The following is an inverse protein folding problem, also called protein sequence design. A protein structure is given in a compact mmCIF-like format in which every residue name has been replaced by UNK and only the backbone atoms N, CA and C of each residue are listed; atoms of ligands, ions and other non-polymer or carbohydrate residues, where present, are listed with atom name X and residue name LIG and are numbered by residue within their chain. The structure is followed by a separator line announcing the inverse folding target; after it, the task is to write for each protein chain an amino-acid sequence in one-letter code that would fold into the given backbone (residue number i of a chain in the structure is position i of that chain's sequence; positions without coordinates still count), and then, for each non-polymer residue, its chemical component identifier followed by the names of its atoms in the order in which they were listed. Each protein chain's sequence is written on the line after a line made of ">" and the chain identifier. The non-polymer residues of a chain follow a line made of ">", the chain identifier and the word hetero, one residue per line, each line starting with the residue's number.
data_IF_843767693223
#
_entry.id   IF_843767693223
#
_cell.length_a   1.000
_cell.length_b   1.000
_cell.length_c   1.000
_cell.angle_alpha   90.00
_cell.angle_beta   90.00
_cell.angle_gamma   90.00
#
_symmetry.space_group_name_H-M   'P 1'
#
loop_
_entity.id
_entity.type
_entity.pdbx_description
1 polymer ?
#
# COMPACT_ATOMS: atom_id res chain seq x y z
N UNK A 1 5.83 14.27 26.94
CA UNK A 1 5.84 15.20 26.31
C UNK A 1 4.39 14.96 24.69
N UNK A 2 4.10 15.64 24.75
CA UNK A 2 2.64 15.39 23.71
C UNK A 2 3.36 15.23 22.65
N UNK A 3 3.03 14.28 21.34
CA UNK A 3 3.36 13.94 20.53
C UNK A 3 2.30 14.72 19.11
N UNK A 4 2.79 15.91 19.07
CA UNK A 4 1.82 17.07 18.28
C UNK A 4 2.92 17.43 17.10
N UNK A 5 4.34 16.85 16.73
CA UNK A 5 4.66 17.22 15.86
C UNK A 5 5.53 15.71 15.44
N UNK A 6 6.15 15.77 14.01
CA UNK A 6 6.64 14.82 13.53
C UNK A 6 7.55 14.84 12.30
N UNK A 7 8.50 14.15 12.38
CA UNK A 7 9.34 14.23 11.12
C UNK A 7 9.03 13.72 9.86
N UNK A 8 8.38 14.16 8.93
CA UNK A 8 8.47 13.82 7.19
C UNK A 8 9.30 13.88 6.84
N UNK A 9 9.51 12.65 5.49
CA UNK A 9 10.41 12.56 4.43
C UNK A 9 9.36 12.94 3.23
N UNK A 10 9.70 13.70 2.12
CA UNK A 10 8.91 14.36 1.09
C UNK A 10 10.15 14.23 -0.15
N UNK A 11 9.74 13.52 -0.72
CA UNK A 11 10.63 13.36 -2.09
C UNK A 11 9.80 12.49 -3.06
N UNK A 12 10.91 12.19 -4.40
CA UNK A 12 10.38 11.81 -6.15
C UNK A 12 10.18 13.11 -6.68
N UNK A 13 10.17 12.60 -8.05
CA UNK A 13 10.61 13.92 -8.67
C UNK A 13 8.87 14.47 -9.51
N UNK A 14 8.31 13.83 -8.74
CA UNK A 14 6.70 15.00 -8.91
C UNK A 14 6.59 16.08 -8.24
N UNK A 15 7.32 16.40 -6.99
CA UNK A 15 7.17 17.54 -6.30
C UNK A 15 8.38 18.37 -6.73
N UNK A 16 8.25 20.06 -6.62
CA UNK A 16 8.91 20.91 -6.77
C UNK A 16 10.73 20.77 -5.65
N UNK A 17 10.66 20.57 -4.95
CA UNK A 17 11.77 20.60 -4.08
C UNK A 17 11.78 19.31 -2.81
N UNK A 18 12.25 17.87 -2.76
CA UNK A 18 12.35 17.15 -2.11
C UNK A 18 13.34 17.68 -0.23
N UNK A 19 12.64 17.37 0.70
CA UNK A 19 12.57 17.88 1.73
C UNK A 19 12.59 16.92 2.95
N UNK A 20 13.30 16.75 4.11
CA UNK A 20 12.89 16.36 5.38
C UNK A 20 12.26 17.45 6.01
N UNK A 21 10.83 17.17 6.76
CA UNK A 21 10.04 18.56 7.48
C UNK A 21 9.90 17.92 8.70
N UNK A 22 9.49 18.98 9.35
CA UNK A 22 8.97 18.75 10.95
C UNK A 22 7.82 19.56 10.76
N UNK A 23 6.62 18.86 11.22
CA UNK A 23 5.12 19.07 10.67
C UNK A 23 4.34 18.78 11.51
N UNK A 24 3.26 19.89 11.85
CA UNK A 24 2.31 19.39 13.03
C UNK A 24 1.70 17.80 12.27
N UNK A 25 1.10 17.04 13.46
CA UNK A 25 0.02 16.26 13.21
C UNK A 25 -1.35 16.81 13.29
N UNK A 26 -2.35 16.95 11.73
CA UNK A 26 -3.09 17.03 11.20
C UNK A 26 -2.68 17.94 10.03
N UNK A 27 -1.63 18.62 9.58
CA UNK A 27 -1.48 19.03 8.89
C UNK A 27 -1.64 18.65 7.36
N UNK A 28 -2.27 19.54 6.35
CA UNK A 28 -2.79 18.81 4.91
C UNK A 28 -1.71 18.83 4.28
N UNK A 29 -1.86 17.70 3.60
CA UNK A 29 -0.51 17.31 2.75
C UNK A 29 -0.45 18.44 1.28
N UNK A 30 -1.49 19.14 1.14
CA UNK A 30 -1.79 20.36 0.36
C UNK A 30 -0.96 21.43 0.64
N UNK A 31 -0.62 22.01 1.94
CA UNK A 31 -0.24 22.69 2.63
C UNK A 31 1.23 22.61 2.42
N UNK A 32 1.91 21.01 2.75
CA UNK A 32 3.04 20.67 2.86
C UNK A 32 3.78 20.87 0.93
N UNK A 33 2.56 20.59 0.25
CA UNK A 33 3.30 20.41 -1.42
C UNK A 33 3.14 22.12 -1.58
N UNK A 34 2.12 23.13 -1.19
CA UNK A 34 2.63 24.30 -1.35
C UNK A 34 3.88 25.15 -0.91
N UNK A 35 4.16 24.46 0.01
CA UNK A 35 4.95 25.24 1.04
C UNK A 35 6.84 24.74 0.73
N UNK A 36 6.20 23.58 -0.59
CA UNK A 36 7.89 23.08 -1.47
C UNK A 36 7.77 23.53 -2.35
N UNK A 37 6.91 24.16 -3.33
CA UNK A 37 6.86 25.13 -4.09
C UNK A 37 5.79 24.26 -5.65
N UNK A 38 4.68 23.35 -5.00
CA UNK A 38 4.21 22.34 -5.84
C UNK A 38 4.42 21.29 -6.72
N UNK A 39 3.72 20.93 -7.56
CA UNK A 39 4.09 19.59 -7.66
C UNK A 39 4.37 19.55 -9.48
N UNK A 40 5.09 18.77 -9.76
CA UNK A 40 5.71 19.02 -11.21
C UNK A 40 4.50 18.33 -12.28
N UNK A 41 4.63 18.94 -13.27
CA UNK A 41 3.65 18.42 -14.50
C UNK A 41 3.76 17.03 -14.84
N UNK A 42 4.97 16.41 -14.41
CA UNK A 42 4.63 14.95 -14.74
C UNK A 42 4.51 13.96 -13.01
N UNK A 43 3.45 14.63 -12.36
CA UNK A 43 3.09 13.59 -11.29
C UNK A 43 2.24 12.67 -11.91
N UNK A 44 2.72 11.45 -11.53
CA UNK A 44 1.18 10.39 -11.74
C UNK A 44 0.49 9.55 -10.07
N UNK A 45 1.56 9.62 -9.51
CA UNK A 45 1.09 9.22 -8.53
C UNK A 45 1.87 9.66 -7.09
N UNK A 46 0.68 9.97 -6.07
CA UNK A 46 0.90 10.19 -4.49
C UNK A 46 0.65 8.99 -3.87
N UNK A 47 2.22 8.65 -2.83
CA UNK A 47 2.30 7.71 -1.73
C UNK A 47 2.42 8.05 -0.62
N UNK A 48 1.25 8.03 0.26
CA UNK A 48 1.39 8.03 1.91
C UNK A 48 2.09 7.01 2.71
N UNK A 49 3.23 7.23 3.60
CA UNK A 49 3.41 6.01 4.54
C UNK A 49 5.17 5.34 3.69
N UNK A 50 5.25 5.99 2.77
CA UNK A 50 6.72 5.46 2.45
C UNK A 50 6.92 4.81 1.06
N UNK A 51 8.14 4.11 1.06
CA UNK A 51 8.07 3.45 -0.76
C UNK A 51 7.21 1.77 -0.87
N UNK A 52 7.68 1.19 0.98
CA UNK A 52 6.79 -0.27 1.13
C UNK A 52 5.49 -0.25 1.65
N UNK A 53 5.28 0.39 2.31
CA UNK A 53 3.72 0.20 3.42
C UNK A 53 3.26 1.26 3.21
N UNK A 54 3.39 2.10 2.35
CA UNK A 54 2.25 3.20 1.66
C UNK A 54 1.42 3.11 1.09
N UNK A 55 0.62 4.05 0.68
CA UNK A 55 -0.82 3.39 -0.26
C UNK A 55 -0.98 4.51 -0.77
N UNK A 56 -1.41 4.74 -1.86
CA UNK A 56 -1.99 5.45 -2.74
C UNK A 56 -2.71 6.55 -2.49
N UNK A 57 -2.94 7.89 -2.59
CA UNK A 57 -3.23 8.83 -2.44
C UNK A 57 -4.29 9.43 -3.15
N UNK A 58 -5.64 9.55 -3.17
CA UNK A 58 -6.33 10.40 -4.85
C UNK A 58 -6.45 11.93 -4.34
N UNK A 59 -6.12 12.21 -2.98
CA UNK A 59 -6.23 13.51 -2.85
C UNK A 59 -4.90 14.06 -1.99
N UNK A 60 -4.74 15.21 -2.26
CA UNK A 60 -3.67 16.06 -1.09
C UNK A 60 -4.15 17.15 0.41
N UNK A 61 -5.53 16.99 0.07
CA UNK A 61 -6.36 16.76 1.24
C UNK A 61 -6.83 16.08 2.26
N UNK A 62 -5.68 15.51 2.81
CA UNK A 62 -5.51 14.53 3.32
C UNK A 62 -4.37 14.97 4.78
N UNK A 63 -4.65 14.55 6.10
CA UNK A 63 -3.91 15.15 7.20
C UNK A 63 -2.85 14.21 7.42
N UNK A 64 -1.45 14.60 7.58
CA UNK A 64 -0.69 13.66 8.00
C UNK A 64 -1.19 13.64 9.51
N UNK A 65 -0.72 12.59 9.51
CA UNK A 65 -0.99 11.46 10.87
C UNK A 65 0.11 11.40 11.57
N UNK A 66 -0.16 10.25 13.00
CA UNK A 66 1.32 10.05 13.78
C UNK A 66 2.10 8.85 12.51
N UNK A 67 1.73 8.48 12.22
CA UNK A 67 2.39 6.70 11.29
C UNK A 67 2.80 7.21 9.96
N UNK A 68 2.51 8.86 9.39
CA UNK A 68 2.78 9.28 8.02
C UNK A 68 4.51 9.38 8.57
N UNK A 69 5.18 8.87 8.07
CA UNK A 69 6.82 8.97 7.74
C UNK A 69 7.24 9.35 6.76
N UNK A 70 6.76 9.58 5.68
CA UNK A 70 7.12 9.85 4.52
C UNK A 70 5.74 10.15 3.24
N UNK A 71 5.98 10.87 2.36
CA UNK A 71 5.09 10.89 1.34
C UNK A 71 6.10 10.76 0.27
N UNK A 72 6.14 10.40 -0.89
CA UNK A 72 6.37 10.20 -2.53
C UNK A 72 5.36 10.73 -3.52
N UNK A 73 6.21 12.10 -4.02
CA UNK A 73 5.47 12.73 -4.90
C UNK A 73 6.13 11.85 -6.46
N UNK A 74 5.23 10.49 -7.36
CA UNK A 74 5.88 9.53 -8.38
C UNK A 74 5.32 10.40 -9.61
N UNK A 75 6.58 10.63 -10.66
CA UNK A 75 6.07 10.53 -11.87
C UNK A 75 6.01 9.40 -12.75
N UNK A 76 5.99 9.37 -13.81
CA UNK A 76 5.54 8.36 -14.48
C UNK A 76 6.60 7.58 -14.99
N UNK A 77 7.67 8.24 -14.93
CA UNK A 77 9.21 7.47 -15.44
C UNK A 77 9.79 6.66 -13.96
N UNK A 78 8.98 6.98 -12.73
CA UNK A 78 9.47 5.83 -11.81
C UNK A 78 8.21 5.17 -10.91
N UNK A 79 7.08 4.93 -12.32
CA UNK A 79 6.35 3.98 -11.81
C UNK A 79 6.55 2.74 -12.70
N UNK A 80 6.26 1.95 -12.28
CA UNK A 80 5.50 0.44 -13.51
C UNK A 80 4.14 0.48 -13.29
N UNK A 81 3.88 1.00 -14.51
CA UNK A 81 2.15 1.89 -15.33
C UNK A 81 1.97 0.09 -15.91
N UNK A 82 2.91 -1.10 -15.96
CA UNK A 82 2.26 -2.39 -16.64
C UNK A 82 1.23 -2.55 -16.13
N UNK A 83 0.15 -3.12 -16.73
CA UNK A 83 -0.60 -4.78 -16.24
C UNK A 83 0.38 -5.69 -16.02
N UNK A 84 -0.67 -6.30 -14.67
CA UNK A 84 0.01 -7.35 -14.08
C UNK A 84 -0.77 -8.54 -15.24
N UNK A 85 -0.18 -9.91 -15.40
CA UNK A 85 -0.15 -10.98 -15.63
C UNK A 85 -0.53 -12.19 -14.87
N UNK A 86 -0.99 -12.92 -16.04
CA UNK A 86 -1.52 -13.67 -14.97
C UNK A 86 -0.16 -15.02 -14.03
N UNK A 87 -0.50 -15.26 -12.74
CA UNK A 87 0.31 -15.96 -11.83
C UNK A 87 0.88 -16.86 -13.08
N UNK A 88 2.22 -17.40 -12.81
CA UNK A 88 2.99 -18.24 -13.72
C UNK A 88 3.72 -19.61 -12.44
N UNK A 89 3.12 -19.47 -11.15
CA UNK A 89 3.78 -20.21 -10.08
C UNK A 89 4.93 -20.34 -9.76
N UNK A 90 5.86 -19.42 -10.00
CA UNK A 90 7.25 -19.14 -9.93
C UNK A 90 7.70 -19.74 -8.89
N UNK A 91 6.91 -19.66 -7.28
CA UNK A 91 7.33 -19.57 -5.70
C UNK A 91 8.13 -18.46 -5.34
N UNK A 92 8.37 -17.67 -5.76
CA UNK A 92 9.19 -15.98 -5.45
C UNK A 92 8.54 -15.47 -4.32
N UNK A 93 7.27 -15.54 -4.48
CA UNK A 93 6.01 -14.66 -3.39
C UNK A 93 6.05 -16.03 -2.27
N UNK A 94 6.37 -16.75 -2.48
CA UNK A 94 6.01 -17.68 -0.88
C UNK A 94 7.35 -17.14 0.12
N UNK A 95 8.84 -17.50 -1.10
CA UNK A 95 9.88 -17.13 -0.22
C UNK A 95 10.42 -16.39 0.04
N UNK A 96 9.98 -15.03 -0.53
CA UNK A 96 9.91 -13.33 0.08
C UNK A 96 9.16 -12.94 1.05
N UNK A 97 7.90 -14.16 1.47
CA UNK A 97 6.90 -13.70 2.87
C UNK A 97 7.58 -13.80 4.10
N UNK A 98 7.56 -13.07 5.04
CA UNK A 98 8.40 -13.20 6.00
C UNK A 98 7.14 -13.81 7.35
N UNK A 99 5.95 -13.97 6.65
CA UNK A 99 4.86 -14.38 7.47
C UNK A 99 4.55 -15.45 7.15
N UNK A 100 5.10 -16.13 6.10
CA UNK A 100 4.75 -17.51 5.78
C UNK A 100 3.45 -17.61 5.07
N UNK A 101 2.86 -16.99 4.00
CA UNK A 101 1.55 -16.92 3.32
C UNK A 101 2.07 -17.63 2.45
N UNK A 102 0.80 -17.54 1.14
CA UNK A 102 0.92 -18.88 0.44
C UNK A 102 0.13 -17.12 -0.78
N UNK A 103 0.83 -15.95 -1.32
CA UNK A 103 0.19 -14.84 -1.82
C UNK A 103 -0.23 -15.02 -3.26
N UNK A 104 0.41 -16.01 -4.12
CA UNK A 104 -0.14 -17.00 -5.23
C UNK A 104 -1.77 -17.55 -4.91
N UNK A 105 -1.48 -18.30 -3.77
CA UNK A 105 -3.21 -18.97 -4.05
C UNK A 105 -3.70 -17.69 -3.52
N UNK A 106 -3.90 -16.92 -2.71
CA UNK A 106 -4.14 -15.65 -2.27
C UNK A 106 -4.57 -14.95 -3.19
N UNK A 107 -4.32 -14.28 -4.15
CA UNK A 107 -4.36 -13.78 -5.25
C UNK A 107 -5.60 -14.73 -6.39
N UNK A 108 -5.07 -15.66 -6.76
CA UNK A 108 -6.00 -16.78 -7.47
C UNK A 108 -7.03 -17.31 -6.91
N UNK A 109 -7.26 -17.33 -6.02
CA UNK A 109 -8.79 -17.04 -4.99
C UNK A 109 -9.22 -15.85 -5.13
N UNK A 110 -8.62 -14.86 -4.84
CA UNK A 110 -9.50 -13.38 -4.76
C UNK A 110 -10.02 -13.24 -5.83
N UNK A 111 -9.35 -13.13 -7.69
CA UNK A 111 -9.55 -13.20 -8.54
C UNK A 111 -10.38 -13.85 -8.64
N UNK A 112 -11.26 -15.48 -8.59
CA UNK A 112 -11.81 -16.34 -8.87
C UNK A 112 -13.12 -15.57 -8.16
N UNK A 113 -13.55 -14.51 -7.28
CA UNK A 113 -14.29 -14.37 -6.31
C UNK A 113 -14.15 -15.23 -4.97
N UNK A 114 -13.22 -15.85 -4.53
CA UNK A 114 -13.34 -17.11 -3.22
C UNK A 114 -12.45 -16.93 -2.42
N UNK A 115 -12.76 -15.08 -2.24
CA UNK A 115 -11.57 -14.51 -1.43
C UNK A 115 -11.99 -15.10 0.10
N UNK A 116 -12.82 -15.60 0.59
CA UNK A 116 -13.25 -15.85 2.01
C UNK A 116 -12.73 -16.62 2.22
N UNK A 117 -12.43 -17.89 1.38
CA UNK A 117 -11.55 -19.13 1.56
C UNK A 117 -9.81 -19.57 1.18
N UNK A 118 -9.29 -17.82 1.41
CA UNK A 118 -8.09 -18.20 1.63
C UNK A 118 -7.48 -18.33 2.64
N UNK A 119 -8.41 -18.27 4.06
CA UNK A 119 -8.10 -18.58 5.24
C UNK A 119 -6.88 -19.44 5.42
N UNK A 120 -7.35 -20.54 4.59
CA UNK A 120 -6.61 -22.40 4.43
C UNK A 120 -4.90 -21.72 4.06
N UNK A 121 -4.49 -20.50 3.35
CA UNK A 121 -3.14 -19.86 2.45
C UNK A 121 -2.41 -19.25 3.35
N UNK A 122 -2.84 -19.50 5.24
CA UNK A 122 -1.79 -18.19 6.06
C UNK A 122 -2.54 -17.91 6.61
N UNK A 123 -2.31 -17.19 7.81
CA UNK A 123 -3.22 -16.17 8.27
C UNK A 123 -2.83 -14.85 7.84
N UNK A 124 -3.79 -14.81 7.09
CA UNK A 124 -3.89 -13.71 6.07
C UNK A 124 -4.29 -12.32 6.64
N UNK A 125 -5.36 -12.26 7.96
CA UNK A 125 -5.46 -11.29 8.80
C UNK A 125 -4.34 -10.51 9.12
N UNK A 126 -3.01 -11.66 9.67
CA UNK A 126 -1.81 -11.01 10.48
C UNK A 126 -1.03 -10.18 9.50
N UNK A 127 -0.72 -10.42 8.15
CA UNK A 127 0.22 -9.45 7.16
C UNK A 127 -0.02 -8.36 7.60
N UNK A 128 1.22 -7.79 7.59
CA UNK A 128 1.33 -6.34 7.84
C UNK A 128 1.99 -5.82 6.36
N UNK A 129 1.50 -6.17 5.27
CA UNK A 129 1.18 -5.69 4.10
C UNK A 129 2.49 -4.91 3.60
N UNK A 130 3.67 -5.34 4.24
CA UNK A 130 5.13 -5.16 3.61
C UNK A 130 5.20 -4.86 2.19
N UNK A 131 4.43 -5.64 1.00
CA UNK A 131 5.05 -5.23 -0.25
C UNK A 131 6.17 -6.56 -0.82
N UNK A 132 7.04 -7.09 -0.03
CA UNK A 132 7.81 -8.06 -0.31
C UNK A 132 7.39 -9.07 -1.87
N UNK A 133 6.23 -9.33 -1.52
CA UNK A 133 5.15 -10.72 -2.33
C UNK A 133 4.98 -9.77 -3.90
N UNK A 134 4.43 -8.44 -3.78
CA UNK A 134 3.90 -7.77 -5.14
C UNK A 134 5.39 -7.29 -5.84
N UNK A 135 6.36 -7.27 -5.15
CA UNK A 135 7.99 -6.40 -5.59
C UNK A 135 8.44 -8.01 -6.31
N UNK A 136 8.53 -8.67 -5.81
CA UNK A 136 9.64 -10.10 -6.39
C UNK A 136 8.67 -10.45 -7.61
N UNK A 137 7.45 -10.49 -7.56
CA UNK A 137 6.71 -11.09 -8.65
C UNK A 137 6.90 -10.70 -9.64
N UNK A 138 7.45 -11.81 -10.86
CA UNK A 138 7.89 -11.29 -12.38
C UNK A 138 5.95 -11.23 -12.89
N UNK A 139 5.17 -11.87 -13.14
CA UNK A 139 3.64 -11.23 -13.39
C UNK A 139 3.27 -9.67 -12.69
N UNK A 140 4.12 -9.22 -11.73
CA UNK A 140 3.77 -7.97 -11.26
C UNK A 140 2.49 -7.86 -10.58
N UNK A 141 1.72 -8.64 -10.29
CA UNK A 141 0.57 -9.26 -9.57
C UNK A 141 0.57 -8.28 -8.44
N UNK A 142 -0.52 -7.51 -7.69
CA UNK A 142 -1.10 -6.46 -7.28
C UNK A 142 -1.03 -7.66 -5.69
N UNK A 143 -0.48 -8.78 -5.21
CA UNK A 143 -0.52 -9.51 -4.04
C UNK A 143 -1.15 -8.40 -2.59
N UNK A 144 -0.56 -7.40 -2.59
CA UNK A 144 -0.45 -6.67 -1.15
C UNK A 144 -1.98 -6.45 -1.52
N UNK A 145 -2.72 -6.00 -2.63
CA UNK A 145 -3.91 -5.85 -2.49
C UNK A 145 -5.54 -6.70 -2.65
N UNK A 146 -4.43 -8.14 -2.50
CA UNK A 146 -5.59 -8.75 -2.92
C UNK A 146 -5.42 -9.61 -1.74
N UNK A 147 -4.33 -9.60 -0.93
CA UNK A 147 -4.32 -9.87 0.12
C UNK A 147 -5.42 -8.66 1.38
N UNK A 148 -4.95 -7.74 0.99
CA UNK A 148 -6.08 -6.39 1.55
C UNK A 148 -7.95 -7.09 1.40
N UNK A 149 -8.43 -6.89 0.13
CA UNK A 149 -9.38 -7.62 -0.45
C UNK A 149 -10.01 -8.97 0.08
N UNK A 150 -9.07 -10.04 0.54
CA UNK A 150 -9.19 -11.43 0.70
C UNK A 150 -9.71 -11.16 2.76
N UNK A 151 -8.53 -10.48 3.35
CA UNK A 151 -9.11 -9.83 4.64
C UNK A 151 -10.70 -9.57 4.73
N UNK A 152 -10.95 -8.35 3.79
CA UNK A 152 -12.39 -7.43 3.68
C UNK A 152 -13.66 -9.00 3.60
N UNK A 153 -12.80 -9.80 2.64
CA UNK A 153 -14.49 -11.12 2.47
C UNK A 153 -13.70 -11.96 3.69
N UNK A 154 -13.25 -12.19 4.37
CA UNK A 154 -12.88 -13.45 5.50
C UNK A 154 -13.83 -12.69 6.24
N UNK A 155 -13.88 -11.93 6.82
CA UNK A 155 -14.13 -10.91 7.45
C UNK A 155 -15.85 -10.53 7.73
N UNK A 156 -16.25 -10.27 6.38
CA UNK A 156 -17.62 -10.46 5.57
C UNK A 156 -18.23 -12.00 5.92
N UNK A 157 -17.52 -12.74 5.73
CA UNK A 157 -18.01 -14.61 5.72
C UNK A 157 -18.10 -14.89 7.19
N UNK A 158 -17.50 -14.54 8.26
CA UNK A 158 -17.42 -14.32 9.58
C UNK A 158 -18.39 -13.89 10.35
N UNK A 159 -18.79 -12.52 9.88
CA UNK A 159 -20.20 -11.53 10.52
C UNK A 159 -21.34 -12.13 10.05
N UNK A 160 -21.59 -13.00 8.95
CA UNK A 160 -22.53 -13.69 8.13
C UNK A 160 -22.90 -14.91 9.05
N UNK A 161 -21.84 -15.66 9.39
CA UNK A 161 -22.32 -16.92 10.13
C UNK A 161 -22.39 -16.28 11.32
N UNK A 162 -22.01 -15.59 11.88
CA UNK A 162 -22.21 -14.87 13.61
C UNK A 162 -23.67 -14.91 13.86
N UNK A 163 -24.27 -13.55 12.47
CA UNK A 163 -25.84 -13.65 12.51
C UNK A 163 -26.50 -14.44 11.97
N UNK A 164 -26.17 -15.51 11.84
CA UNK A 164 -27.36 -16.58 11.40
C UNK A 164 -27.25 -17.96 12.73
N UNK A 165 -26.37 -17.60 13.74
CA UNK A 165 -26.49 -18.82 14.85
C UNK A 165 -27.14 -17.37 16.17
#
# INVERSE_FOLDING_TARGET
>A
KPFYERVITVSGQGIARPANLLVPIGAHLSDIVAYLGGTTTGLAKVVAGGPMMGFAVSSLDIPVTKTTAGVLFLTREEIDAQDYGPCIRCGFCLDACPMGLEPNNIGIYVEAGRGAETAQFGLVDDCFECGSCAYVCPSKRPLVQFIRLARIRIREAEKKKEKRK
#
